data_IF_529802818001
#
_entry.id   IF_529802818001
#
_cell.length_a   1.000
_cell.length_b   1.000
_cell.length_c   1.000
_cell.angle_alpha   90.00
_cell.angle_beta   90.00
_cell.angle_gamma   90.00
#
_symmetry.space_group_name_H-M   'P 1'
#
loop_
_entity.id
_entity.type
_entity.pdbx_description
1 polymer ?
#
# COMPACT_ATOMS: atom_id res chain seq x y z
N UNK A 1 3.66 -1.45 -12.98
CA UNK A 1 3.74 -2.82 -13.32
C UNK A 1 2.68 -3.40 -12.97
N UNK A 2 1.73 -3.67 -14.06
CA UNK A 2 0.45 -4.46 -13.84
C UNK A 2 0.67 -6.11 -13.90
N UNK A 3 0.97 -6.64 -12.78
CA UNK A 3 1.08 -7.67 -12.75
C UNK A 3 0.50 -8.41 -11.94
N UNK A 4 -0.35 -9.73 -12.45
CA UNK A 4 -1.46 -10.29 -10.84
C UNK A 4 -0.59 -11.22 -10.32
N UNK A 5 0.02 -10.64 -9.04
CA UNK A 5 0.98 -10.99 -7.79
C UNK A 5 0.06 -11.57 -6.86
N UNK A 6 -0.17 -12.57 -6.79
CA UNK A 6 -0.93 -13.64 -5.82
C UNK A 6 0.02 -13.23 -4.41
N UNK A 7 -0.86 -12.41 -3.63
CA UNK A 7 0.03 -12.33 -2.00
C UNK A 7 -0.37 -13.90 -1.42
N UNK A 8 0.30 -14.45 -1.37
CA UNK A 8 0.48 -16.23 -0.20
C UNK A 8 0.41 -15.66 1.13
N UNK A 9 -0.82 -16.08 1.82
CA UNK A 9 -0.49 -15.99 3.66
C UNK A 9 -1.95 -16.57 3.45
N UNK A 10 -2.19 -17.11 4.58
CA UNK A 10 -3.23 -18.15 5.20
C UNK A 10 -4.38 -16.94 5.67
N UNK A 11 -4.76 -16.26 5.44
CA UNK A 11 -5.70 -15.01 5.80
C UNK A 11 -5.41 -13.69 5.46
N UNK A 12 -5.49 -12.89 3.91
CA UNK A 12 -5.65 -11.57 3.57
C UNK A 12 -6.94 -11.24 3.71
N UNK A 13 -7.04 -10.40 4.44
CA UNK A 13 -8.63 -9.55 4.57
C UNK A 13 -8.42 -8.55 3.71
N UNK A 14 -8.83 -8.59 2.46
CA UNK A 14 -9.27 -7.58 1.16
C UNK A 14 -9.88 -6.25 2.26
N UNK A 15 -9.59 -4.96 1.74
CA UNK A 15 -10.12 -3.88 2.31
C UNK A 15 -11.12 -3.60 0.87
N UNK A 16 -12.55 -3.24 1.24
CA UNK A 16 -13.44 -3.03 0.41
C UNK A 16 -12.76 -2.17 -1.05
N UNK A 17 -12.98 -2.20 -2.29
CA UNK A 17 -11.89 -1.98 -3.41
C UNK A 17 -10.58 -1.53 -3.42
N UNK A 18 -10.05 -2.75 -2.84
CA UNK A 18 -8.77 -3.58 -3.21
C UNK A 18 -8.77 -3.92 -4.05
N UNK A 19 -8.27 -3.87 -5.39
CA UNK A 19 -7.84 -5.12 -6.41
C UNK A 19 -6.54 -6.01 -5.82
N UNK A 20 -6.67 -6.97 -6.51
CA UNK A 20 -5.86 -8.46 -6.20
C UNK A 20 -4.90 -7.68 -7.54
N UNK A 21 -4.82 -7.07 -8.34
CA UNK A 21 -3.76 -7.04 -9.52
C UNK A 21 -2.85 -5.67 -8.83
N UNK A 22 -3.35 -4.96 -8.21
CA UNK A 22 -2.71 -3.36 -7.62
C UNK A 22 -2.73 -3.53 -6.76
N UNK A 23 -0.85 -3.62 -6.16
CA UNK A 23 -1.01 -3.50 -4.05
C UNK A 23 -0.11 -1.65 -4.33
N UNK A 24 -0.62 -1.17 -3.23
CA UNK A 24 0.00 0.19 -2.74
C UNK A 24 0.88 -0.25 -1.97
N UNK A 25 2.30 -0.13 -1.66
CA UNK A 25 3.17 -0.29 -0.41
C UNK A 25 3.18 0.36 0.32
N UNK A 26 3.53 0.87 1.31
CA UNK A 26 3.96 1.94 2.22
C UNK A 26 5.20 2.23 2.13
N UNK A 27 5.46 3.87 1.48
CA UNK A 27 7.11 4.37 1.78
C UNK A 27 6.99 5.13 2.71
N UNK A 28 6.27 5.93 3.53
CA UNK A 28 6.32 6.88 4.27
C UNK A 28 6.70 6.74 5.81
N UNK A 29 6.68 5.30 6.01
CA UNK A 29 7.04 4.69 7.32
C UNK A 29 5.98 5.12 8.48
N UNK A 30 5.00 6.24 8.19
CA UNK A 30 3.88 6.08 9.02
C UNK A 30 2.37 4.98 9.28
N UNK A 31 2.64 3.85 8.16
CA UNK A 31 1.29 2.92 7.87
C UNK A 31 1.55 2.43 9.63
N UNK A 32 0.48 2.08 9.58
CA UNK A 32 0.18 1.04 10.96
C UNK A 32 -0.14 -0.23 10.27
N UNK A 33 -0.42 -0.35 9.00
CA UNK A 33 -0.84 -1.53 8.38
C UNK A 33 0.31 -2.10 7.23
N UNK A 34 1.82 -2.33 7.81
CA UNK A 34 3.02 -2.26 6.77
C UNK A 34 2.86 -4.35 6.64
N UNK A 35 3.29 -3.94 5.14
CA UNK A 35 4.13 -3.52 4.37
C UNK A 35 2.99 -2.44 3.54
N UNK A 36 1.83 -2.58 3.92
CA UNK A 36 0.95 -2.03 2.67
C UNK A 36 0.40 -0.17 3.38
N UNK A 37 0.42 0.28 2.48
CA UNK A 37 -0.24 1.67 2.51
C UNK A 37 -1.50 2.00 2.77
N UNK A 38 -1.82 2.31 3.99
CA UNK A 38 -2.90 2.66 4.92
C UNK A 38 -3.45 3.96 5.28
N UNK A 39 -3.08 5.03 3.85
CA UNK A 39 -3.35 6.71 3.83
C UNK A 39 -2.69 7.69 4.42
N UNK A 40 -1.86 6.87 5.53
CA UNK A 40 -1.13 7.84 6.64
C UNK A 40 -0.03 8.72 6.20
N UNK A 41 0.06 8.46 4.79
CA UNK A 41 1.54 9.32 4.47
C UNK A 41 0.29 10.68 4.29
N UNK A 42 -0.57 10.48 4.06
CA UNK A 42 -1.44 12.19 3.87
C UNK A 42 -1.62 12.99 4.89
N UNK A 43 -1.31 12.11 6.54
CA UNK A 43 -1.75 12.91 7.43
C UNK A 43 -0.79 13.56 7.73
N UNK A 44 0.74 12.71 7.83
CA UNK A 44 1.71 12.97 8.04
C UNK A 44 2.58 14.32 7.08
N UNK A 45 1.84 14.72 6.13
CA UNK A 45 2.15 15.48 4.91
C UNK A 45 3.70 14.75 4.28
N UNK A 46 3.89 13.53 4.08
CA UNK A 46 5.04 12.63 3.47
C UNK A 46 5.26 13.17 1.90
N UNK A 47 6.23 13.95 1.67
CA UNK A 47 6.35 14.13 0.50
C UNK A 47 7.70 13.47 0.01
N UNK A 48 7.38 13.27 -1.04
CA UNK A 48 8.47 12.37 -1.68
C UNK A 48 9.45 13.01 -2.63
N UNK A 49 10.40 13.54 -2.26
CA UNK A 49 11.43 14.05 -3.30
C UNK A 49 11.50 13.81 -4.72
N UNK A 50 11.03 12.88 -4.97
CA UNK A 50 10.61 12.88 -6.42
C UNK A 50 9.47 13.29 -6.96
N UNK A 51 9.57 14.73 -7.33
CA UNK A 51 8.40 15.11 -8.29
C UNK A 51 9.14 14.93 -9.55
N UNK A 52 8.48 13.77 -10.50
CA UNK A 52 8.79 13.73 -11.72
C UNK A 52 7.24 13.64 -12.58
#
# INVERSE_FOLDING_TARGET
MTGGIDLIGDNIQWANGSSKEHYTLCRCGASNNKPFCDGMHKSINFMDDKAE
#
